data_IF_604171537230
#
_entry.id   IF_604171537230
#
_cell.length_a   1.000
_cell.length_b   1.000
_cell.length_c   1.000
_cell.angle_alpha   90.00
_cell.angle_beta   90.00
_cell.angle_gamma   90.00
#
_symmetry.space_group_name_H-M   'P 1'
#
loop_
_entity.id
_entity.type
_entity.pdbx_description
1 polymer ?
#
# COMPACT_ATOMS: atom_id res chain seq x y z
N UNK A 1 -34.24 -17.65 -46.48
CA UNK A 1 -34.15 -16.19 -45.67
C UNK A 1 -34.30 -16.80 -44.17
N UNK A 2 -33.04 -15.81 -43.50
CA UNK A 2 -33.22 -15.96 -41.75
C UNK A 2 -34.33 -15.39 -41.38
N UNK A 3 -34.88 -16.30 -40.22
CA UNK A 3 -36.08 -15.30 -40.00
C UNK A 3 -35.70 -14.25 -39.49
N UNK A 4 -36.95 -13.26 -38.78
CA UNK A 4 -36.69 -12.25 -38.27
C UNK A 4 -36.11 -12.81 -36.90
N UNK A 5 -36.50 -13.69 -36.29
CA UNK A 5 -35.98 -14.20 -35.02
C UNK A 5 -34.30 -14.26 -34.90
N UNK A 6 -34.04 -15.15 -35.66
CA UNK A 6 -32.73 -15.62 -36.05
C UNK A 6 -31.67 -14.01 -36.13
N UNK A 7 -32.45 -13.24 -36.90
CA UNK A 7 -31.58 -11.77 -36.98
C UNK A 7 -31.30 -11.06 -35.84
N UNK A 8 -32.68 -11.20 -35.16
CA UNK A 8 -32.44 -10.48 -33.57
C UNK A 8 -31.43 -11.48 -32.64
N UNK A 9 -31.59 -12.80 -32.49
CA UNK A 9 -30.31 -13.67 -32.05
C UNK A 9 -29.00 -13.29 -32.44
N UNK A 10 -28.76 -13.29 -33.49
CA UNK A 10 -27.39 -12.98 -33.82
C UNK A 10 -27.12 -11.56 -33.87
N UNK A 11 -27.61 -10.70 -33.76
CA UNK A 11 -27.42 -9.09 -33.40
C UNK A 11 -27.09 -9.00 -31.88
N UNK A 12 -28.26 -10.11 -31.15
CA UNK A 12 -27.83 -9.63 -29.52
C UNK A 12 -26.52 -10.44 -29.41
N UNK A 13 -26.55 -11.53 -29.75
CA UNK A 13 -24.57 -12.38 -29.46
C UNK A 13 -23.97 -11.55 -30.10
N UNK A 14 -23.67 -10.85 -31.22
CA UNK A 14 -23.14 -10.06 -31.36
C UNK A 14 -22.78 -8.62 -30.60
N UNK A 15 -23.61 -7.83 -30.46
CA UNK A 15 -23.73 -7.05 -28.94
C UNK A 15 -22.92 -7.77 -27.54
N UNK A 16 -23.40 -8.61 -27.61
CA UNK A 16 -22.91 -8.97 -26.40
C UNK A 16 -21.11 -9.47 -26.27
N UNK A 17 -21.04 -9.86 -27.26
CA UNK A 17 -19.53 -10.46 -27.99
C UNK A 17 -18.92 -9.36 -27.64
N UNK A 18 -19.30 -7.89 -28.56
CA UNK A 18 -18.42 -6.51 -28.75
C UNK A 18 -18.12 -6.16 -26.84
N UNK A 19 -19.35 -5.85 -26.59
CA UNK A 19 -19.18 -5.84 -24.70
C UNK A 19 -18.60 -6.55 -24.09
N UNK A 20 -18.53 -8.03 -24.11
CA UNK A 20 -17.39 -8.68 -23.41
C UNK A 20 -15.73 -8.40 -23.93
N UNK A 21 -15.35 -8.22 -25.23
CA UNK A 21 -14.47 -7.72 -25.78
C UNK A 21 -13.56 -6.31 -25.48
N UNK A 22 -14.70 -5.42 -25.38
CA UNK A 22 -14.52 -4.35 -24.65
C UNK A 22 -14.05 -4.26 -22.88
N UNK A 23 -14.88 -4.95 -22.21
CA UNK A 23 -14.48 -5.11 -20.84
C UNK A 23 -12.94 -5.69 -20.68
N UNK A 24 -12.76 -7.24 -22.04
CA UNK A 24 -11.51 -8.01 -21.15
C UNK A 24 -10.41 -6.58 -21.97
N UNK A 25 -10.80 -5.82 -23.44
CA UNK A 25 -9.93 -4.84 -23.71
C UNK A 25 -9.91 -3.94 -22.72
N UNK A 26 -10.66 -3.42 -21.63
CA UNK A 26 -10.42 -2.51 -20.48
C UNK A 26 -9.72 -2.82 -19.53
N UNK A 27 -9.29 -4.20 -19.48
CA UNK A 27 -8.94 -5.08 -18.29
C UNK A 27 -7.46 -5.05 -18.85
N UNK A 28 -7.01 -5.75 -20.09
CA UNK A 28 -5.99 -5.50 -20.39
C UNK A 28 -5.01 -4.34 -20.05
N UNK A 29 -5.95 -3.51 -20.63
CA UNK A 29 -5.03 -1.82 -20.27
C UNK A 29 -4.72 -1.52 -19.02
N UNK A 30 -5.73 -2.16 -18.19
CA UNK A 30 -5.70 -1.52 -16.29
C UNK A 30 -4.64 -3.14 -16.18
N UNK A 31 -3.94 -3.94 -16.54
CA UNK A 31 -2.57 -4.74 -16.80
C UNK A 31 -1.40 -3.94 -17.28
N UNK A 32 -1.81 -3.19 -17.99
CA UNK A 32 -0.65 -2.70 -19.23
C UNK A 32 -0.34 -1.57 -18.36
N UNK A 33 -1.17 -0.55 -17.27
CA UNK A 33 -0.78 0.54 -16.74
C UNK A 33 -0.02 0.14 -15.37
N UNK A 34 -0.92 -1.26 -14.86
CA UNK A 34 -0.09 -1.36 -13.25
C UNK A 34 1.76 -1.42 -13.77
N UNK A 35 1.68 -2.64 -14.89
CA UNK A 35 3.28 -3.07 -15.11
C UNK A 35 3.99 -1.85 -15.78
N UNK A 36 3.54 -0.75 -16.54
CA UNK A 36 4.18 0.21 -16.67
C UNK A 36 4.94 1.13 -15.50
N UNK A 37 3.60 1.06 -14.45
CA UNK A 37 4.03 2.09 -13.25
C UNK A 37 5.00 1.10 -12.01
N UNK A 38 4.55 -0.14 -12.40
CA UNK A 38 5.35 -0.84 -11.24
C UNK A 38 7.01 -0.75 -11.67
N UNK A 39 7.32 -0.95 -13.42
CA UNK A 39 8.52 -0.43 -13.64
C UNK A 39 9.03 0.36 -13.74
N UNK A 40 8.26 1.88 -13.63
CA UNK A 40 8.59 3.40 -13.43
C UNK A 40 8.80 3.53 -12.10
N UNK A 41 8.07 2.82 -10.94
CA UNK A 41 8.63 2.54 -9.28
C UNK A 41 10.22 2.13 -9.03
N UNK A 42 10.01 1.02 -10.00
CA UNK A 42 11.05 0.05 -9.76
C UNK A 42 12.33 0.81 -10.10
N UNK A 43 12.33 1.57 -11.55
CA UNK A 43 13.34 2.44 -11.84
C UNK A 43 13.97 3.78 -10.59
N UNK A 44 13.13 3.83 -9.68
CA UNK A 44 13.52 5.09 -8.79
C UNK A 44 14.71 4.13 -8.04
N UNK A 45 14.80 3.38 -7.40
CA UNK A 45 15.91 3.03 -7.26
C UNK A 45 16.74 3.45 -7.37
N UNK A 46 17.74 3.82 -6.41
CA UNK A 46 19.26 4.73 -6.65
C UNK A 46 20.32 3.65 -6.88
N UNK A 47 20.65 3.69 -8.07
CA UNK A 47 22.06 2.57 -8.77
C UNK A 47 22.78 2.05 -7.00
N UNK A 48 23.14 3.37 -6.51
CA UNK A 48 24.33 2.68 -5.96
C UNK A 48 23.81 3.32 -4.72
N UNK A 49 23.16 2.67 -3.95
CA UNK A 49 22.26 2.81 -2.49
C UNK A 49 23.91 3.49 -0.93
N UNK A 50 23.95 4.07 -0.58
CA UNK A 50 24.05 4.76 0.83
C UNK A 50 24.05 3.19 1.79
N UNK A 51 24.42 3.44 2.63
CA UNK A 51 25.23 2.18 3.62
C UNK A 51 24.08 2.87 4.82
N UNK A 52 23.60 2.17 6.04
CA UNK A 52 23.14 3.06 7.02
C UNK A 52 24.27 2.83 8.04
N UNK A 53 24.55 4.04 8.81
CA UNK A 53 25.13 4.42 9.53
C UNK A 53 24.71 4.74 10.55
N UNK A 54 24.21 4.54 11.80
CA UNK A 54 23.95 4.99 13.42
C UNK A 54 24.31 6.28 13.34
N UNK A 55 25.12 7.18 13.18
CA UNK A 55 25.76 8.86 13.19
C UNK A 55 24.49 9.17 12.42
N UNK A 56 23.54 8.68 11.24
CA UNK A 56 22.33 9.31 10.82
C UNK A 56 21.13 9.50 11.44
N UNK A 57 21.34 8.61 12.85
CA UNK A 57 20.24 8.94 13.60
C UNK A 57 20.43 10.17 15.20
N UNK A 58 21.85 10.72 15.29
CA UNK A 58 22.25 11.50 15.90
C UNK A 58 21.25 12.34 16.80
N UNK A 59 20.64 13.09 15.88
CA UNK A 59 19.69 14.47 16.23
C UNK A 59 18.41 14.33 16.03
N UNK A 60 18.00 12.79 16.14
CA UNK A 60 16.61 12.16 16.08
C UNK A 60 15.89 11.96 17.38
N UNK A 61 14.95 12.01 17.34
CA UNK A 61 14.26 11.84 18.93
C UNK A 61 14.64 10.39 19.25
N UNK A 62 14.81 9.93 20.74
CA UNK A 62 15.10 8.72 20.93
C UNK A 62 14.06 7.33 20.72
N UNK A 63 13.10 7.61 20.63
CA UNK A 63 11.85 6.65 19.66
C UNK A 63 12.01 6.38 18.29
N UNK A 64 12.76 7.23 18.07
CA UNK A 64 12.75 7.15 16.28
C UNK A 64 13.76 6.35 16.26
N UNK A 65 15.10 7.05 17.14
CA UNK A 65 16.34 6.32 17.06
C UNK A 65 16.35 4.28 17.11
N UNK A 66 15.73 4.64 17.91
CA UNK A 66 15.46 3.05 18.64
C UNK A 66 15.32 1.72 17.41
N UNK A 67 14.16 2.88 17.27
CA UNK A 67 13.28 2.21 15.93
C UNK A 67 14.17 2.04 14.63
N UNK A 68 14.57 2.72 14.31
CA UNK A 68 15.72 2.52 13.00
C UNK A 68 17.07 1.48 13.43
N UNK A 69 17.36 1.99 14.87
CA UNK A 69 18.22 0.45 15.20
C UNK A 69 17.73 -0.61 15.15
N UNK A 70 16.55 -0.93 15.51
CA UNK A 70 15.97 -2.34 15.81
C UNK A 70 15.79 -2.49 13.74
N UNK A 71 15.04 -1.44 13.14
CA UNK A 71 14.62 -1.89 11.62
C UNK A 71 15.76 -1.82 10.48
N UNK A 72 16.85 -1.66 10.85
CA UNK A 72 17.85 -1.49 9.87
C UNK A 72 19.01 -1.98 10.46
N UNK A 73 20.07 -3.25 10.09
CA UNK A 73 21.14 -3.52 10.38
C UNK A 73 22.53 -2.69 10.19
N UNK A 74 23.15 -1.96 10.92
CA UNK A 74 24.26 -1.07 10.33
C UNK A 74 25.13 -1.99 9.36
N UNK A 75 25.83 -1.17 8.31
CA UNK A 75 26.10 -0.97 7.41
C UNK A 75 25.17 -1.82 6.28
N UNK A 76 23.98 -2.25 6.08
CA UNK A 76 22.77 -1.99 5.14
C UNK A 76 22.45 -0.98 4.03
N UNK A 77 22.56 -1.45 2.87
CA UNK A 77 22.31 -0.74 1.75
C UNK A 77 20.95 0.14 1.95
N UNK A 78 20.76 1.20 1.47
CA UNK A 78 20.10 1.82 2.16
C UNK A 78 18.38 1.51 0.95
N UNK A 79 17.80 0.68 0.85
CA UNK A 79 16.29 0.62 -0.35
C UNK A 79 15.19 1.22 0.11
N UNK A 80 14.60 2.02 -0.43
CA UNK A 80 14.03 2.92 -0.96
C UNK A 80 12.53 1.78 -1.41
N UNK A 81 13.10 1.56 -2.20
CA UNK A 81 11.68 0.47 -3.10
C UNK A 81 12.04 -0.92 -2.78
N UNK A 82 10.65 -1.44 -2.34
CA UNK A 82 10.41 -2.74 -1.96
C UNK A 82 9.50 -3.61 -2.63
N UNK A 83 9.47 -4.79 -3.05
CA UNK A 83 8.30 -5.74 -3.34
C UNK A 83 7.83 -6.52 -2.06
N UNK A 84 6.92 -6.60 -2.06
CA UNK A 84 5.99 -7.78 -0.96
C UNK A 84 5.36 -8.37 -1.19
N UNK A 85 4.90 -9.71 -0.83
CA UNK A 85 4.36 -10.46 -1.07
C UNK A 85 3.39 -10.76 0.09
N UNK A 86 2.03 -10.79 0.25
CA UNK A 86 0.85 -11.42 1.40
C UNK A 86 0.02 -11.96 1.05
N UNK A 87 -0.12 -12.39 2.10
CA UNK A 87 -1.62 -13.19 2.61
C UNK A 87 -2.48 -12.31 3.29
N UNK A 88 -3.74 -12.74 3.71
CA UNK A 88 -4.45 -12.27 4.70
C UNK A 88 -6.27 -12.25 4.86
N UNK A 89 -6.49 -10.93 4.99
CA UNK A 89 -8.05 -10.77 4.81
C UNK A 89 -8.45 -9.49 4.69
N UNK A 90 -8.98 -9.31 4.01
CA UNK A 90 -9.55 -8.01 3.57
C UNK A 90 -11.15 -7.82 3.35
N UNK A 91 -11.82 -7.06 4.22
CA UNK A 91 -12.81 -6.78 4.57
C UNK A 91 -13.68 -5.73 3.77
N UNK A 92 -14.65 -6.21 3.28
CA UNK A 92 -15.40 -5.27 2.51
C UNK A 92 -16.77 -4.27 3.12
N UNK A 93 -16.88 -4.74 4.67
CA UNK A 93 -17.89 -4.67 5.81
C UNK A 93 -17.56 -3.39 6.91
N UNK A 94 -18.24 -3.54 7.83
CA UNK A 94 -17.59 -2.75 9.22
C UNK A 94 -17.71 -3.53 9.89
N UNK A 95 -17.70 -3.13 11.64
CA UNK A 95 -17.21 -4.05 12.70
C UNK A 95 -18.33 -4.63 13.32
N UNK A 96 -19.84 -4.24 12.67
CA UNK A 96 -21.14 -5.16 13.00
C UNK A 96 -20.78 -6.52 11.95
N UNK A 97 -20.40 -6.40 10.66
CA UNK A 97 -20.54 -7.30 9.69
C UNK A 97 -19.51 -7.08 8.83
N UNK A 98 -18.20 -7.82 9.17
CA UNK A 98 -17.31 -7.49 8.59
C UNK A 98 -16.53 -8.12 7.38
N UNK A 99 -17.48 -8.96 6.86
CA UNK A 99 -17.50 -9.73 5.71
C UNK A 99 -15.85 -9.70 5.05
N UNK A 100 -15.57 -10.17 5.48
CA UNK A 100 -13.64 -10.90 5.48
C UNK A 100 -13.24 -11.54 4.61
N UNK A 101 -12.74 -11.64 3.02
CA UNK A 101 -12.32 -12.30 2.12
C UNK A 101 -11.01 -12.82 2.03
N UNK A 102 -10.62 -14.09 2.22
CA UNK A 102 -9.34 -14.41 2.01
C UNK A 102 -8.46 -13.59 0.80
N UNK A 103 -7.56 -13.02 0.69
CA UNK A 103 -6.55 -12.00 0.23
C UNK A 103 -5.54 -12.74 -0.23
N UNK A 104 -4.77 -12.63 -1.34
CA UNK A 104 -3.41 -13.12 -1.93
C UNK A 104 -3.13 -11.25 -2.59
N UNK A 105 -2.26 -11.01 -1.87
CA UNK A 105 -1.79 -9.55 -2.45
C UNK A 105 -0.17 -9.18 -2.90
N UNK A 106 0.57 -8.42 -3.80
CA UNK A 106 1.61 -8.21 -4.07
C UNK A 106 1.66 -6.66 -4.21
N UNK A 107 2.67 -5.87 -3.59
CA UNK A 107 2.93 -4.09 -3.73
C UNK A 107 4.58 -4.05 -3.49
N UNK A 108 4.54 -3.53 -5.03
CA UNK A 108 5.83 -2.46 -4.91
C UNK A 108 5.84 -1.15 -4.51
N UNK A 109 6.20 -1.25 -3.70
CA UNK A 109 6.35 0.71 -2.82
C UNK A 109 7.85 0.89 -3.21
N UNK A 110 7.57 2.62 -3.44
CA UNK A 110 8.67 3.28 -3.46
C UNK A 110 8.67 5.25 -3.01
N UNK A 111 9.33 5.08 -2.02
CA UNK A 111 8.97 6.40 -1.23
C UNK A 111 9.72 7.15 -1.90
N UNK A 112 9.13 8.50 -2.16
CA UNK A 112 7.82 9.45 -2.20
C UNK A 112 7.45 9.10 -3.07
N UNK A 113 7.43 8.37 -4.50
CA UNK A 113 7.07 8.38 -5.51
C UNK A 113 5.80 7.10 -5.64
N UNK A 114 5.33 6.40 -4.96
CA UNK A 114 4.23 5.87 -4.28
C UNK A 114 4.03 4.90 -4.33
N UNK A 115 3.29 3.73 -5.01
CA UNK A 115 2.97 2.62 -4.94
C UNK A 115 2.21 1.47 -6.08
N UNK A 116 2.05 0.26 -5.99
CA UNK A 116 1.38 -0.07 -6.49
C UNK A 116 1.03 -1.63 -5.91
N UNK A 117 -0.29 -1.35 -5.47
CA UNK A 117 -0.75 -3.07 -4.53
C UNK A 117 -1.82 -3.48 -5.70
N UNK A 118 -1.49 -4.71 -5.80
CA UNK A 118 -2.62 -5.99 -7.00
C UNK A 118 -2.83 -6.99 -5.88
N UNK A 119 -4.03 -7.04 -6.21
CA UNK A 119 -4.92 -8.03 -5.43
C UNK A 119 -5.81 -9.01 -5.61
N UNK A 120 -5.56 -10.44 -5.38
CA UNK A 120 -7.15 -11.09 -5.46
C UNK A 120 -7.82 -11.50 -4.36
N UNK A 121 -9.12 -11.59 -3.74
CA UNK A 121 -9.70 -11.88 -2.65
C UNK A 121 -10.84 -12.68 -2.92
N UNK A 122 -11.23 -13.31 -2.62
CA UNK A 122 -12.13 -14.69 -2.61
C UNK A 122 -13.29 -15.08 -1.08
N UNK A 123 -14.22 -15.47 -1.27
CA UNK A 123 -15.36 -15.86 -0.58
C UNK A 123 -16.14 -16.87 -1.32
N UNK A 124 -16.35 -17.98 -1.02
CA UNK A 124 -17.23 -18.86 -1.28
C UNK A 124 -16.91 -18.52 -3.07
N UNK A 125 -18.33 -18.24 -3.93
CA UNK A 125 -18.53 -18.03 -5.35
C UNK A 125 -17.83 -16.80 -5.54
N UNK A 126 -17.50 -15.68 -4.63
CA UNK A 126 -17.00 -14.29 -4.77
C UNK A 126 -15.60 -14.10 -4.80
N UNK A 127 -15.39 -13.93 -5.97
CA UNK A 127 -14.34 -12.94 -6.20
C UNK A 127 -13.73 -11.90 -6.36
N UNK A 128 -12.96 -10.85 -6.40
CA UNK A 128 -12.32 -9.42 -6.35
C UNK A 128 -11.28 -9.78 -6.50
N UNK A 129 -10.93 -8.65 -7.14
CA UNK A 129 -8.92 -8.35 -8.04
C UNK A 129 -9.31 -7.17 -8.34
N UNK A 130 -7.85 -6.79 -8.32
CA UNK A 130 -7.72 -5.23 -8.76
C UNK A 130 -6.50 -4.58 -8.10
N UNK A 131 -6.28 -2.80 -8.80
CA UNK A 131 -5.08 -2.46 -8.27
C UNK A 131 -5.13 -1.19 -7.51
N UNK A 132 -4.67 -1.02 -6.69
CA UNK A 132 -4.68 0.67 -5.92
C UNK A 132 -3.13 0.83 -6.02
N UNK A 133 -3.13 2.42 -6.41
CA UNK A 133 -1.69 3.40 -6.21
C UNK A 133 -2.39 4.48 -5.87
N UNK A 134 -1.41 5.31 -6.21
CA UNK A 134 -1.51 7.04 -5.73
C UNK A 134 -2.21 7.95 -6.52
N UNK A 135 -2.69 6.84 -7.95
CA UNK A 135 -3.43 7.78 -9.21
C UNK A 135 -4.28 6.64 -9.19
N UNK A 136 -5.31 5.74 -8.81
CA UNK A 136 -6.40 5.10 -9.44
C UNK A 136 -6.42 4.21 -8.19
N UNK A 137 -7.36 3.80 -8.24
CA UNK A 137 -7.85 2.46 -7.29
C UNK A 137 -9.33 1.56 -8.23
N UNK A 138 -8.33 0.47 -8.89
CA UNK A 138 -9.61 -0.38 -10.00
C UNK A 138 -9.96 -1.70 -9.59
N UNK A 139 -11.13 -2.00 -9.44
CA UNK A 139 -10.98 -3.67 -8.80
C UNK A 139 -12.46 -4.08 -9.62
N UNK A 140 -12.70 -5.26 -9.40
CA UNK A 140 -13.23 -6.22 -10.92
C UNK A 140 -13.59 -7.32 -10.03
N UNK A 141 -15.09 -7.89 -10.64
CA UNK A 141 -15.88 -8.82 -9.94
C UNK A 141 -15.37 -10.00 -11.10
N UNK A 142 -15.51 -11.39 -10.09
CA UNK A 142 -14.81 -12.38 -11.46
C UNK A 142 -14.11 -12.06 -12.68
N UNK A 143 -13.35 -11.31 -12.54
CA UNK A 143 -12.04 -10.45 -13.33
C UNK A 143 -12.78 -9.84 -14.72
N UNK A 144 -14.25 -9.78 -14.72
CA UNK A 144 -15.14 -9.51 -15.74
C UNK A 144 -16.14 -8.20 -15.93
N UNK A 145 -16.44 -7.95 -14.32
CA UNK A 145 -17.37 -6.95 -14.07
C UNK A 145 -16.80 -4.96 -13.34
N UNK A 146 -16.41 -4.48 -13.89
CA UNK A 146 -16.01 -3.45 -12.81
C UNK A 146 -16.48 -2.96 -11.66
N UNK A 147 -16.07 -2.94 -10.16
CA UNK A 147 -16.97 -2.71 -9.22
C UNK A 147 -16.44 -1.07 -8.79
N UNK A 148 -15.15 -1.01 -8.65
CA UNK A 148 -14.96 0.45 -8.32
C UNK A 148 -13.76 0.66 -9.22
N UNK A 149 -13.61 2.12 -9.46
CA UNK A 149 -13.06 2.82 -10.90
C UNK A 149 -12.97 4.19 -10.48
N UNK A 150 -11.28 4.80 -9.52
CA UNK A 150 -11.55 6.03 -8.98
C UNK A 150 -10.53 6.16 -9.27
N UNK A 151 -9.89 7.42 -9.81
CA UNK A 151 -8.55 7.89 -10.70
C UNK A 151 -7.96 9.40 -10.55
N UNK A 152 -7.36 9.55 -10.91
CA UNK A 152 -6.88 11.10 -11.37
C UNK A 152 -7.75 12.38 -10.38
N UNK A 153 -8.19 12.45 -9.27
CA UNK A 153 -8.69 13.51 -8.08
C UNK A 153 -7.89 13.82 -7.18
N UNK A 154 -7.88 14.85 -6.55
CA UNK A 154 -7.01 15.33 -5.70
C UNK A 154 -7.00 14.51 -3.99
N UNK A 155 -8.07 14.61 -3.92
CA UNK A 155 -8.67 13.47 -2.70
C UNK A 155 -8.09 11.93 -2.68
N UNK A 156 -7.81 11.52 -3.48
CA UNK A 156 -7.73 10.30 -4.10
C UNK A 156 -6.16 10.19 -3.41
N UNK A 157 -5.53 11.07 -4.51
CA UNK A 157 -4.08 11.55 -4.15
C UNK A 157 -3.26 11.44 -2.98
N UNK A 158 -4.36 12.70 -1.89
CA UNK A 158 -3.72 12.56 -0.58
C UNK A 158 -4.15 11.59 0.44
N UNK A 159 -5.27 10.72 -0.18
CA UNK A 159 -5.75 9.44 1.22
C UNK A 159 -4.59 8.56 0.16
N UNK A 160 -3.93 8.69 -0.63
CA UNK A 160 -3.13 7.54 -0.91
C UNK A 160 -1.34 7.93 -0.52
N UNK A 161 -1.42 9.24 -0.50
CA UNK A 161 0.23 9.64 0.09
C UNK A 161 -0.75 9.39 1.77
N UNK A 162 -1.27 9.29 2.23
CA UNK A 162 -1.69 9.30 4.17
C UNK A 162 -1.12 8.11 4.16
N UNK A 163 -1.69 6.82 2.97
CA UNK A 163 -1.61 5.46 3.06
C UNK A 163 0.18 4.88 3.08
N UNK A 164 0.98 5.63 1.50
CA UNK A 164 2.18 4.99 1.29
C UNK A 164 2.95 5.61 2.50
N UNK A 165 2.86 6.99 2.79
CA UNK A 165 3.90 7.60 3.87
C UNK A 165 3.76 6.20 5.38
N UNK A 166 2.66 6.38 5.57
CA UNK A 166 2.50 5.34 7.01
C UNK A 166 3.24 3.76 7.10
N UNK A 167 3.38 3.42 5.37
CA UNK A 167 3.53 1.91 5.05
C UNK A 167 5.00 1.93 5.05
N UNK A 168 5.69 3.08 4.16
CA UNK A 168 7.29 3.52 3.86
C UNK A 168 7.82 3.19 5.57
N UNK A 169 7.56 3.58 6.61
CA UNK A 169 7.51 3.40 7.97
C UNK A 169 8.45 1.82 8.42
N UNK A 170 7.04 1.19 7.94
CA UNK A 170 7.51 -0.75 8.05
C UNK A 170 7.95 -1.17 6.88
N UNK A 171 7.66 -0.77 5.76
CA UNK A 171 7.98 -1.08 4.40
C UNK A 171 9.12 -1.13 4.30
N UNK A 172 9.89 0.32 4.04
CA UNK A 172 11.12 0.70 4.10
C UNK A 172 11.49 1.64 4.47
N UNK A 173 12.13 1.54 5.82
CA UNK A 173 11.98 2.53 6.95
C UNK A 173 13.72 3.30 6.43
N UNK A 174 14.45 2.76 5.77
CA UNK A 174 15.68 3.36 4.93
C UNK A 174 14.97 4.58 4.41
N UNK A 175 13.81 4.64 3.49
CA UNK A 175 13.20 5.45 3.16
C UNK A 175 12.62 6.71 3.76
N UNK A 176 12.55 7.07 4.83
CA UNK A 176 11.77 7.83 5.76
C UNK A 176 13.23 8.00 6.61
N UNK A 177 14.36 7.92 6.26
CA UNK A 177 15.41 8.39 7.13
C UNK A 177 15.47 9.96 7.16
N UNK A 178 15.66 10.83 8.12
CA UNK A 178 16.44 12.65 8.05
C UNK A 178 16.49 12.70 6.45
N UNK A 179 15.69 13.60 5.83
CA UNK A 179 16.09 14.24 4.27
C UNK A 179 15.13 15.41 3.97
N UNK A 180 14.90 15.43 2.46
CA UNK A 180 14.47 16.54 1.89
C UNK A 180 12.65 16.31 2.08
N UNK A 181 12.23 17.24 3.03
CA UNK A 181 11.01 16.78 3.20
C UNK A 181 10.68 15.49 4.00
N UNK A 182 11.60 14.57 4.32
CA UNK A 182 11.50 14.06 5.87
C UNK A 182 11.55 14.58 7.21
N UNK A 183 10.74 14.87 8.42
CA UNK A 183 10.88 15.28 9.65
C UNK A 183 10.63 14.34 10.60
N UNK A 184 11.46 13.78 12.31
CA UNK A 184 11.28 13.32 13.13
C UNK A 184 10.76 14.33 14.01
N UNK A 185 9.66 14.23 14.83
CA UNK A 185 10.10 14.95 16.44
C UNK A 185 9.07 13.66 17.32
N UNK A 186 9.71 14.30 18.75
CA UNK A 186 9.16 13.81 19.91
C UNK A 186 7.70 13.87 19.96
N UNK A 187 7.02 12.83 20.45
CA UNK A 187 5.96 12.59 21.34
C UNK A 187 6.28 12.17 23.04
N UNK A 188 6.26 11.16 22.60
CA UNK A 188 6.54 10.63 24.24
C UNK A 188 8.07 9.93 24.49
N UNK A 189 8.43 9.75 25.22
CA UNK A 189 9.60 8.04 25.84
C UNK A 189 9.49 6.79 24.61
N UNK A 190 8.32 6.50 24.03
CA UNK A 190 8.51 5.40 23.21
C UNK A 190 7.40 6.13 21.88
N UNK A 191 7.37 7.42 21.77
CA UNK A 191 6.64 7.32 20.49
C UNK A 191 7.04 9.07 19.81
N UNK A 192 7.70 8.66 18.37
CA UNK A 192 7.84 10.18 17.46
C UNK A 192 6.86 10.33 16.21
N UNK A 193 7.08 11.28 15.82
CA UNK A 193 5.68 11.88 14.65
C UNK A 193 6.73 11.66 13.49
N UNK A 194 6.67 11.03 12.59
CA UNK A 194 6.86 11.47 10.79
C UNK A 194 6.37 12.51 10.33
N UNK A 195 6.80 13.37 10.13
CA UNK A 195 6.26 14.45 9.23
C UNK A 195 6.88 14.18 7.52
N UNK A 196 6.04 13.68 7.25
CA UNK A 196 6.45 14.08 5.22
C UNK A 196 5.38 15.29 4.13
N UNK A 197 6.30 16.05 3.69
CA UNK A 197 5.79 16.89 2.69
C UNK A 197 6.57 16.05 1.47
N UNK A 198 5.67 16.53 0.48
CA UNK A 198 6.28 15.97 -0.78
C UNK A 198 5.34 16.19 -2.09
N UNK A 199 5.48 17.59 -2.81
CA UNK A 199 4.94 18.04 -4.26
C UNK A 199 3.36 18.57 -3.75
N UNK A 200 3.36 19.44 -2.31
CA UNK A 200 3.22 19.91 -1.96
C UNK A 200 1.37 19.20 -1.10
N UNK A 201 1.61 17.97 -0.88
CA UNK A 201 0.91 17.41 0.13
C UNK A 201 2.39 17.10 1.49
N UNK A 202 1.46 17.15 2.43
CA UNK A 202 1.92 16.85 4.02
C UNK A 202 1.28 15.69 4.56
N UNK A 203 2.02 14.93 5.26
CA UNK A 203 1.16 13.91 6.03
C UNK A 203 2.14 13.57 7.65
N UNK A 204 1.67 13.38 8.56
CA UNK A 204 1.95 13.38 10.06
C UNK A 204 1.17 11.63 10.30
N UNK A 205 2.92 10.97 10.93
CA UNK A 205 2.14 9.84 11.21
C UNK A 205 3.33 9.55 12.20
N UNK A 206 2.08 8.81 13.46
CA UNK A 206 2.53 8.48 14.98
C UNK A 206 3.32 7.42 14.88
N UNK A 207 4.31 6.96 15.71
CA UNK A 207 4.82 5.39 15.60
C UNK A 207 5.38 5.57 16.65
N UNK A 208 4.46 4.27 16.88
CA UNK A 208 4.78 3.71 19.09
C UNK A 208 5.63 2.20 18.88
N UNK A 209 6.71 2.47 19.47
CA UNK A 209 7.93 1.52 19.87
C UNK A 209 7.90 0.86 21.16
N UNK A 210 8.34 -0.39 21.00
CA UNK A 210 8.72 -0.56 22.57
C UNK A 210 9.89 -0.16 23.06
N UNK A 211 10.31 -0.75 24.76
CA UNK A 211 11.64 -0.57 25.44
C UNK A 211 12.61 -0.78 23.93
N UNK A 212 13.20 -1.97 23.31
CA UNK A 212 13.92 -2.54 22.71
C UNK A 212 13.79 -1.37 21.15
N UNK A 213 13.02 -0.97 20.96
CA UNK A 213 12.76 -0.02 19.55
C UNK A 213 11.84 -0.93 18.55
N UNK A 214 11.16 -2.01 19.20
CA UNK A 214 10.52 -2.64 18.20
C UNK A 214 9.18 -1.83 17.47
N UNK A 215 8.58 -1.68 16.24
CA UNK A 215 7.56 -1.00 16.37
C UNK A 215 6.01 -1.75 16.76
N UNK A 216 5.32 -1.39 17.17
CA UNK A 216 4.12 -1.80 18.30
C UNK A 216 3.05 -1.39 17.11
N UNK A 217 2.57 0.09 17.25
CA UNK A 217 1.69 0.72 16.36
C UNK A 217 1.91 2.55 15.50
N UNK A 218 1.14 2.14 14.18
CA UNK A 218 1.23 3.74 13.56
C UNK A 218 0.08 4.02 13.51
N UNK A 219 -0.24 5.83 13.86
CA UNK A 219 -1.35 5.56 13.68
C UNK A 219 -1.30 7.51 12.76
N UNK A 220 -2.39 7.82 12.58
CA UNK A 220 -2.62 9.11 11.70
C UNK A 220 -3.80 9.45 11.49
N UNK A 221 -4.17 10.79 11.16
CA UNK A 221 -5.29 11.12 10.72
C UNK A 221 -5.02 11.45 8.72
N UNK A 222 -6.28 10.25 8.37
CA UNK A 222 -6.03 9.55 7.16
C UNK A 222 -7.02 10.36 6.46
N UNK A 223 -7.23 11.70 5.50
CA UNK A 223 -8.06 11.86 4.31
C UNK A 223 -8.58 10.66 3.72
N UNK A 224 -9.91 10.60 4.01
CA UNK A 224 -10.77 9.36 3.72
C UNK A 224 -12.36 9.84 3.71
N UNK A 225 -13.18 9.07 2.57
CA UNK A 225 -14.87 9.46 2.62
C UNK A 225 -15.33 8.32 3.05
N UNK A 226 -14.69 7.30 4.07
CA UNK A 226 -15.08 6.38 4.72
C UNK A 226 -15.71 6.53 5.77
N UNK A 227 -16.57 7.08 5.96
CA UNK A 227 -17.55 7.76 6.96
C UNK A 227 -18.57 7.95 6.48
N UNK A 228 -20.00 7.71 7.52
CA UNK A 228 -21.86 7.67 7.00
C UNK A 228 -21.82 9.05 6.26
N UNK A 229 -21.00 10.04 5.95
CA UNK A 229 -21.88 11.50 5.56
C UNK A 229 -21.22 11.23 4.05
N UNK A 230 -20.25 10.22 3.80
CA UNK A 230 -19.40 10.19 2.13
C UNK A 230 -18.53 11.50 1.70
N UNK A 231 -17.93 11.61 2.91
CA UNK A 231 -17.72 12.93 2.65
C UNK A 231 -15.91 13.16 3.18
N UNK A 232 -15.28 13.55 1.94
CA UNK A 232 -13.82 13.41 2.18
C UNK A 232 -13.09 14.22 3.82
N UNK A 233 -13.14 13.65 5.00
CA UNK A 233 -12.33 14.53 6.24
C UNK A 233 -11.13 13.44 6.54
N UNK A 234 -10.75 14.26 7.13
CA UNK A 234 -9.39 13.51 8.33
C UNK A 234 -10.46 12.93 9.32
N UNK A 235 -9.90 11.43 9.15
CA UNK A 235 -10.07 10.36 9.83
C UNK A 235 -9.28 9.75 10.97
N UNK A 236 -9.21 9.61 11.86
CA UNK A 236 -8.53 8.70 12.61
C UNK A 236 -8.05 6.91 12.52
N UNK A 237 -6.71 6.83 11.79
CA UNK A 237 -6.44 5.90 11.21
C UNK A 237 -5.31 5.00 11.54
N UNK A 238 -4.91 3.61 11.50
CA UNK A 238 -3.46 2.89 12.38
C UNK A 238 -3.97 1.47 12.34
N UNK A 239 -2.75 1.38 12.99
CA UNK A 239 -2.47 -0.14 12.68
C UNK A 239 -1.63 -1.20 13.51
N UNK A 240 -1.79 -1.98 13.96
CA UNK A 240 -0.64 -3.00 14.41
C UNK A 240 0.13 -3.61 13.42
N UNK A 241 1.38 -3.87 13.82
CA UNK A 241 2.69 -4.76 13.26
C UNK A 241 3.31 -5.45 14.22
N UNK A 242 3.39 -6.60 13.90
CA UNK A 242 3.78 -8.01 14.59
C UNK A 242 4.25 -8.76 13.87
N UNK A 243 5.49 -9.73 14.61
CA UNK A 243 6.01 -10.85 14.03
C UNK A 243 7.00 -10.45 12.81
N UNK A 244 8.38 -10.29 13.52
CA UNK A 244 9.56 -9.43 13.01
C UNK A 244 10.30 -10.74 12.60
N UNK A 245 10.86 -10.40 11.19
CA UNK A 245 11.91 -11.20 10.38
C UNK A 245 13.01 -10.16 9.64
N UNK A 246 13.96 -11.10 9.18
CA UNK A 246 15.27 -10.11 8.67
C UNK A 246 14.37 -10.24 7.10
N UNK A 247 14.83 -9.47 6.30
CA UNK A 247 15.03 -9.33 4.84
C UNK A 247 16.38 -9.04 4.47
N UNK A 248 17.36 -9.14 4.30
CA UNK A 248 18.85 -8.62 3.87
C UNK A 248 19.21 -7.53 4.66
N UNK A 249 19.07 -7.36 5.73
CA UNK A 249 19.63 -6.62 6.93
C UNK A 249 18.94 -5.84 7.35
N UNK A 250 17.33 -6.01 7.07
CA UNK A 250 15.75 -5.38 7.51
C UNK A 250 15.51 -6.01 8.13
N UNK A 251 14.81 -6.00 9.74
CA UNK A 251 13.96 -6.50 10.74
C UNK A 251 12.89 -5.81 10.29
N UNK A 252 12.16 -6.54 9.93
CA UNK A 252 10.24 -5.92 9.65
C UNK A 252 9.59 -7.09 9.53
N UNK A 253 8.07 -6.23 9.78
CA UNK A 253 7.04 -6.98 10.26
C UNK A 253 6.30 -8.00 9.50
N UNK A 254 5.83 -9.26 9.92
CA UNK A 254 5.41 -10.11 9.01
C UNK A 254 3.70 -10.30 9.53
N UNK A 255 3.20 -9.58 10.11
CA UNK A 255 2.02 -9.48 10.15
C UNK A 255 1.43 -7.88 10.85
N UNK A 256 0.67 -7.93 9.65
CA UNK A 256 0.06 -6.18 10.19
C UNK A 256 -1.61 -6.07 9.99
N UNK A 257 -2.35 -5.10 11.18
CA UNK A 257 -3.36 -5.18 10.87
C UNK A 257 -4.00 -3.59 10.99
N UNK A 258 -4.64 -3.03 10.10
CA UNK A 258 -4.71 -1.47 9.82
C UNK A 258 -6.31 -1.55 9.31
N UNK A 259 -6.70 -0.40 9.97
CA UNK A 259 -8.16 0.29 10.56
C UNK A 259 -8.75 1.22 10.26
N UNK A 260 -9.62 1.80 10.12
CA UNK A 260 -10.63 2.69 10.33
C UNK A 260 -10.80 3.34 11.94
N UNK A 261 -10.90 4.35 12.39
CA UNK A 261 -11.55 4.65 14.11
C UNK A 261 -10.11 4.50 14.73
N UNK A 262 -9.27 4.21 14.67
CA UNK A 262 -7.91 3.62 15.17
C UNK A 262 -8.18 4.65 16.59
N UNK A 263 -7.31 4.07 18.06
CA UNK A 263 -7.83 4.27 19.28
C UNK A 263 -9.41 4.80 19.67
N UNK A 264 -10.39 4.09 18.88
CA UNK A 264 -11.79 4.79 19.01
C UNK A 264 -12.60 3.49 19.55
N UNK A 265 -13.35 3.26 20.17
CA UNK A 265 -14.28 1.89 20.42
C UNK A 265 -14.93 1.62 18.95
N UNK A 266 -14.60 2.30 18.14
CA UNK A 266 -15.27 2.39 16.73
C UNK A 266 -14.00 1.53 15.80
N UNK A 267 -12.82 1.74 16.39
CA UNK A 267 -11.71 0.91 15.63
C UNK A 267 -11.56 -0.69 14.59
N UNK A 268 -11.84 -0.81 13.52
CA UNK A 268 -11.95 -2.12 12.73
C UNK A 268 -10.99 -2.21 11.67
N UNK A 269 -9.88 -3.26 11.89
CA UNK A 269 -9.07 -4.01 11.28
C UNK A 269 -9.81 -4.75 9.97
N UNK A 270 -10.21 -3.39 8.61
CA UNK A 270 -10.55 -3.98 7.44
C UNK A 270 -9.43 -4.79 6.82
N UNK A 271 -8.19 -4.39 7.09
CA UNK A 271 -6.89 -5.09 6.45
C UNK A 271 -6.26 -5.75 7.25
N UNK A 272 -5.68 -7.44 6.81
CA UNK A 272 -5.14 -8.20 8.39
C UNK A 272 -3.92 -8.97 7.05
N UNK A 273 -3.45 -8.62 7.42
CA UNK A 273 -1.90 -9.15 6.23
C UNK A 273 -0.65 -10.26 6.67
N UNK A 274 -0.46 -11.02 6.36
CA UNK A 274 0.60 -12.08 6.88
C UNK A 274 1.72 -11.88 5.51
N UNK A 275 2.64 -11.57 5.89
CA UNK A 275 3.89 -11.33 4.92
C UNK A 275 4.89 -12.38 4.60
N UNK A 276 4.81 -12.75 3.35
CA UNK A 276 5.92 -14.02 3.27
C UNK A 276 7.07 -13.52 2.57
N UNK A 277 7.27 -12.66 1.99
CA UNK A 277 8.50 -12.32 1.57
C UNK A 277 8.47 -10.55 1.12
N UNK A 278 9.56 -10.16 1.31
CA UNK A 278 9.71 -8.58 1.63
C UNK A 278 11.39 -8.70 0.14
N UNK A 279 11.49 -7.84 -0.67
CA UNK A 279 12.14 -7.99 -1.67
C UNK A 279 13.04 -6.78 -2.22
N UNK A 280 13.92 -6.21 -2.35
CA UNK A 280 14.51 -5.42 -2.57
C UNK A 280 15.19 -5.40 -4.14
N UNK A 281 14.18 -4.93 -5.37
CA UNK A 281 14.25 -4.76 -6.72
C UNK A 281 15.69 -3.75 -6.89
N UNK A 282 16.57 -4.56 -7.65
CA UNK A 282 17.55 -4.06 -8.10
C UNK A 282 17.67 -3.59 -9.53
N UNK A 283 17.83 -2.44 -10.26
CA UNK A 283 18.43 -2.32 -11.46
C UNK A 283 18.62 -3.56 -12.39
N UNK A 284 18.10 -4.58 -12.98
CA UNK A 284 18.79 -5.36 -13.85
C UNK A 284 19.51 -4.52 -14.87
N UNK A 285 20.79 -4.49 -14.70
CA UNK A 285 21.39 -4.10 -15.75
C UNK A 285 21.19 -5.27 -17.01
N UNK A 286 20.34 -4.60 -17.51
CA UNK A 286 20.50 -5.94 -18.78
C UNK A 286 21.96 -5.60 -19.59
N UNK A 287 22.22 -6.95 -19.52
CA UNK A 287 23.73 -7.11 -19.97
C UNK A 287 23.07 -7.18 -21.89
N UNK A 288 23.51 -6.12 -22.16
CA UNK A 288 23.73 -5.90 -23.66
C UNK A 288 24.83 -7.26 -24.00
N UNK A 289 24.36 -8.20 -24.08
CA UNK A 289 25.35 -9.31 -24.67
C UNK A 289 24.68 -8.76 -26.61
#
# INVERSE_FOLDING_TARGET
MASISDLIVIATAVVIILFIAGLLCLRLLDYRADKQLIQKLIAQHPPHPGHFHPVMLQDLPEAAKRFFQFSITPGTPLYTVANIAMTGQFSLGNGKRPDYLNMQARQTLAFPGGFVWQMQARRQLLRISGSDSASWSRFWLQELLPVARVGANLDQRRSAFGRYVAEAIFWTPAAVLPGPGVKWAHLTEHSARLTVTHLGLEQLVDLTVAENGQPLQVSFMRWSNANPQRRYTLQPFGGYVSNFRDFGGYRLPTHVEAGNHFGTPDYFAFFIADISTISWPQHSLASTG
#
